data_IF_706738070687
#
_entry.id   IF_706738070687
#
_cell.length_a   1.000
_cell.length_b   1.000
_cell.length_c   1.000
_cell.angle_alpha   90.00
_cell.angle_beta   90.00
_cell.angle_gamma   90.00
#
_symmetry.space_group_name_H-M   'P 1'
#
loop_
_entity.id
_entity.type
_entity.pdbx_description
1 polymer ?
#
# COMPACT_ATOMS: atom_id res chain seq x y z
N UNK A 1 -15.41 31.13 -9.44
CA UNK A 1 -15.47 30.10 -10.51
C UNK A 1 -14.58 29.00 -10.14
N UNK A 2 -15.12 27.75 -9.51
CA UNK A 2 -14.52 26.76 -8.75
C UNK A 2 -14.24 26.10 -10.62
N UNK A 3 -13.17 26.48 -11.18
CA UNK A 3 -12.41 25.53 -11.83
C UNK A 3 -12.43 23.89 -11.44
N UNK A 4 -12.66 23.13 -11.99
CA UNK A 4 -13.17 21.56 -11.34
C UNK A 4 -11.42 20.95 -11.31
N UNK A 5 -11.23 20.40 -10.53
CA UNK A 5 -9.60 19.44 -10.95
C UNK A 5 -9.78 18.30 -11.87
N UNK A 6 -8.44 18.61 -12.16
CA UNK A 6 -8.20 17.77 -13.04
C UNK A 6 -8.23 16.56 -13.49
N UNK A 7 -8.37 15.56 -13.86
CA UNK A 7 -7.87 14.13 -13.36
C UNK A 7 -6.80 13.60 -12.94
N UNK A 8 -6.20 14.11 -13.69
CA UNK A 8 -4.45 14.29 -13.67
C UNK A 8 -3.93 14.94 -12.03
N UNK A 9 -4.19 16.17 -11.65
CA UNK A 9 -3.90 16.12 -10.66
C UNK A 9 -4.43 15.47 -9.50
N UNK A 10 -6.15 14.88 -9.83
CA UNK A 10 -5.94 14.25 -8.46
C UNK A 10 -5.45 12.83 -8.35
N UNK A 11 -4.81 12.61 -9.49
CA UNK A 11 -3.95 11.21 -9.74
C UNK A 11 -2.66 11.71 -9.05
N UNK A 12 -2.26 12.58 -9.00
CA UNK A 12 -0.99 12.83 -8.91
C UNK A 12 -1.03 13.46 -6.89
N UNK A 13 -2.16 13.96 -6.76
CA UNK A 13 -2.38 14.20 -5.58
C UNK A 13 -2.24 12.58 -4.20
N UNK A 14 -2.84 11.81 -5.40
CA UNK A 14 -3.34 10.49 -4.67
C UNK A 14 -2.13 9.65 -4.73
N UNK A 15 -1.30 9.60 -5.63
CA UNK A 15 0.00 9.16 -5.57
C UNK A 15 0.74 9.47 -4.58
N UNK A 16 1.14 11.26 -4.62
CA UNK A 16 1.88 11.51 -3.41
C UNK A 16 1.76 11.22 -2.25
N UNK A 17 0.44 10.89 -1.93
CA UNK A 17 0.10 10.57 -0.17
C UNK A 17 0.12 9.24 0.21
N UNK A 18 0.25 8.35 -1.21
CA UNK A 18 0.95 7.09 -0.93
C UNK A 18 2.45 6.87 -0.79
N UNK A 19 3.11 7.87 -1.62
CA UNK A 19 4.09 7.42 -1.17
C UNK A 19 4.88 7.79 -0.27
N UNK A 20 4.47 9.11 0.00
CA UNK A 20 4.79 9.57 1.26
C UNK A 20 4.47 8.49 2.58
N UNK A 21 3.48 7.92 2.67
CA UNK A 21 3.06 6.42 3.73
C UNK A 21 4.06 5.69 3.56
N UNK A 22 4.24 5.07 1.97
CA UNK A 22 5.27 4.15 1.81
C UNK A 22 6.62 4.45 2.34
N UNK A 23 7.15 5.73 2.26
CA UNK A 23 8.45 6.20 2.89
C UNK A 23 8.58 5.92 4.46
N UNK A 24 7.42 6.40 4.69
CA UNK A 24 7.45 6.46 6.49
C UNK A 24 7.03 5.23 6.92
N UNK A 25 6.70 3.74 6.38
CA UNK A 25 6.24 2.72 7.09
C UNK A 25 7.49 1.70 6.40
N UNK A 26 8.25 2.13 5.68
CA UNK A 26 9.75 1.26 5.09
C UNK A 26 10.63 1.62 6.09
N UNK A 27 10.77 3.29 6.33
CA UNK A 27 11.58 3.44 7.15
C UNK A 27 11.66 2.87 8.75
N UNK A 28 9.99 2.42 9.38
CA UNK A 28 10.00 1.66 10.82
C UNK A 28 9.90 0.91 10.69
N UNK A 29 9.89 -0.32 9.22
CA UNK A 29 9.79 -1.83 9.05
C UNK A 29 11.73 -2.33 9.86
N UNK A 30 12.11 -1.40 8.84
CA UNK A 30 13.70 -1.42 8.50
C UNK A 30 14.58 -1.05 9.71
N UNK A 31 13.94 -0.40 10.65
CA UNK A 31 14.18 0.14 12.18
C UNK A 31 13.90 -0.60 13.30
N UNK A 32 12.65 -1.44 12.97
CA UNK A 32 12.32 -2.24 13.83
C UNK A 32 13.29 -3.67 13.90
N UNK A 33 12.83 -4.32 12.58
CA UNK A 33 14.07 -5.08 12.39
C UNK A 33 15.33 -5.05 12.82
N UNK A 34 15.88 -3.75 12.33
CA UNK A 34 17.07 -3.92 12.84
C UNK A 34 17.35 -3.96 14.58
N UNK A 35 16.83 -3.24 15.40
CA UNK A 35 16.80 -3.14 16.70
C UNK A 35 16.18 -4.55 17.46
N UNK A 36 15.44 -5.25 17.34
CA UNK A 36 15.25 -7.01 17.31
C UNK A 36 16.22 -7.33 16.73
N UNK A 37 16.51 -7.45 15.54
CA UNK A 37 18.03 -7.81 15.00
C UNK A 37 19.03 -7.85 15.79
N UNK A 38 19.58 -7.20 16.57
CA UNK A 38 20.30 -6.77 18.03
C UNK A 38 20.22 -7.37 19.45
N UNK A 39 18.95 -7.66 19.62
CA UNK A 39 18.20 -8.08 20.95
C UNK A 39 18.54 -9.52 20.88
N UNK A 40 17.72 -10.12 19.84
CA UNK A 40 17.88 -11.72 19.71
C UNK A 40 19.06 -12.29 19.16
N UNK A 41 19.56 -13.33 19.69
CA UNK A 41 20.72 -14.29 19.64
C UNK A 41 20.28 -14.79 17.89
N UNK A 42 19.65 -14.90 17.43
CA UNK A 42 18.68 -15.48 16.17
C UNK A 42 18.94 -14.91 15.01
N UNK A 43 19.01 -15.59 13.82
CA UNK A 43 18.85 -15.66 11.98
C UNK A 43 18.09 -14.02 11.78
N UNK A 44 19.07 -13.54 11.27
CA UNK A 44 18.32 -12.46 10.68
C UNK A 44 17.27 -12.66 9.35
N UNK A 45 15.88 -12.45 9.50
CA UNK A 45 14.84 -12.37 8.78
C UNK A 45 14.55 -11.17 7.64
N UNK A 46 15.91 -10.93 7.17
CA UNK A 46 15.38 -9.71 6.11
C UNK A 46 14.86 -10.01 5.30
N UNK A 47 15.00 -11.27 4.72
CA UNK A 47 13.99 -11.88 3.64
C UNK A 47 12.55 -11.49 3.89
N UNK A 48 11.95 -11.88 5.06
CA UNK A 48 10.79 -11.29 5.39
C UNK A 48 10.35 -9.87 4.95
N UNK A 49 11.23 -8.94 5.23
CA UNK A 49 10.95 -7.33 4.25
C UNK A 49 10.83 -7.73 3.09
N UNK A 50 11.30 -8.24 2.36
CA UNK A 50 11.42 -8.48 0.59
C UNK A 50 9.92 -8.83 0.69
N UNK A 51 9.51 -10.46 0.71
CA UNK A 51 7.99 -10.80 1.34
C UNK A 51 6.96 -9.68 1.28
N UNK A 52 7.19 -8.98 2.12
CA UNK A 52 6.09 -8.16 2.87
C UNK A 52 5.77 -6.68 1.24
N UNK A 53 6.93 -6.53 0.86
CA UNK A 53 6.49 -5.63 -0.49
C UNK A 53 6.13 -6.27 -1.83
N UNK A 54 6.78 -7.65 -1.40
CA UNK A 54 6.30 -8.27 -2.87
C UNK A 54 7.02 -8.44 -3.90
N UNK A 55 8.75 -8.07 -3.40
CA UNK A 55 9.67 -7.51 -4.25
C UNK A 55 11.08 -8.68 -4.31
N UNK A 56 10.99 -10.19 -4.50
CA UNK A 56 11.81 -11.15 -4.47
C UNK A 56 12.29 -11.27 -5.74
N UNK A 57 11.60 -10.98 -6.73
CA UNK A 57 12.12 -11.01 -8.12
C UNK A 57 13.11 -10.00 -8.33
N UNK A 58 12.91 -8.65 -8.29
CA UNK A 58 13.37 -7.85 -8.22
C UNK A 58 14.55 -7.38 -7.03
N UNK A 59 14.29 -8.09 -6.27
CA UNK A 59 15.91 -7.99 -5.07
C UNK A 59 16.51 -9.01 -5.40
N UNK A 60 16.10 -10.43 -6.48
CA UNK A 60 17.07 -11.52 -6.49
C UNK A 60 18.32 -11.49 -8.15
N UNK A 61 17.49 -10.48 -8.91
CA UNK A 61 17.93 -9.85 -9.88
C UNK A 61 19.13 -9.20 -9.55
N UNK A 62 19.08 -8.16 -8.91
CA UNK A 62 20.21 -7.63 -8.46
C UNK A 62 21.21 -8.06 -7.15
N UNK A 63 20.41 -8.92 -6.10
CA UNK A 63 21.47 -9.55 -4.94
C UNK A 63 21.18 -10.77 -5.01
N UNK A 64 22.29 -11.32 -4.64
CA UNK A 64 22.00 -12.58 -4.38
C UNK A 64 21.72 -13.41 -3.15
N UNK A 65 21.74 -12.32 -1.86
CA UNK A 65 21.49 -13.05 -0.66
C UNK A 65 20.79 -11.94 0.87
N UNK A 66 19.92 -12.11 1.10
CA UNK A 66 18.92 -11.24 1.22
C UNK A 66 19.78 -11.08 2.96
N UNK A 67 20.90 -10.32 2.73
CA UNK A 67 21.73 -9.69 3.99
C UNK A 67 21.27 -8.34 4.84
N UNK A 68 21.00 -7.83 5.45
CA UNK A 68 21.00 -6.33 6.13
C UNK A 68 21.31 -5.82 4.85
N UNK A 69 22.66 -5.59 4.83
CA UNK A 69 23.76 -4.73 3.90
C UNK A 69 22.50 -4.23 2.46
N UNK A 70 22.40 -5.33 1.96
CA UNK A 70 21.73 -5.89 0.32
C UNK A 70 19.92 -4.76 0.41
N UNK A 71 19.27 -5.54 1.74
CA UNK A 71 18.10 -5.34 2.27
C UNK A 71 18.02 -3.96 2.12
N UNK A 72 18.81 -2.95 3.24
CA UNK A 72 19.38 -2.08 3.57
C UNK A 72 19.31 -0.93 2.33
N UNK A 73 20.18 -1.40 1.58
CA UNK A 73 20.74 -1.02 0.68
C UNK A 73 19.63 -0.18 -0.61
N UNK A 74 18.96 -1.68 -0.95
CA UNK A 74 17.88 -1.63 -1.59
C UNK A 74 16.50 -0.98 -1.21
N UNK A 75 16.54 -1.23 -0.70
CA UNK A 75 15.18 -0.43 0.05
C UNK A 75 15.64 1.22 0.80
N UNK A 76 16.53 2.00 1.03
CA UNK A 76 16.59 2.87 1.23
C UNK A 76 17.26 3.91 -0.06
N UNK A 77 18.56 3.09 -0.30
CA UNK A 77 19.23 4.09 -1.44
C UNK A 77 19.12 3.70 -2.84
N UNK A 78 18.98 2.77 -3.47
CA UNK A 78 18.54 2.08 -4.66
C UNK A 78 17.54 2.94 -5.61
N UNK A 79 17.35 3.94 -6.17
CA UNK A 79 16.40 4.59 -6.92
C UNK A 79 16.11 4.01 -7.65
N UNK A 80 16.30 2.18 -8.38
CA UNK A 80 16.10 2.24 -9.49
C UNK A 80 15.14 0.91 -8.74
N UNK A 81 15.08 0.79 -7.51
CA UNK A 81 14.00 0.23 -7.12
C UNK A 81 12.53 1.18 -6.91
N UNK A 82 11.42 1.35 -7.70
CA UNK A 82 10.01 1.64 -6.89
C UNK A 82 9.74 1.70 -5.95
N UNK A 83 10.15 0.69 -5.21
CA UNK A 83 9.88 0.69 -3.89
C UNK A 83 10.64 0.65 -2.73
N UNK A 84 11.88 1.89 -3.02
CA UNK A 84 12.99 2.02 -2.26
C UNK A 84 12.29 3.76 -1.57
N UNK A 85 12.66 4.20 -0.66
CA UNK A 85 12.64 5.27 0.29
C UNK A 85 12.75 6.50 -0.94
N UNK A 86 14.03 6.55 -1.45
CA UNK A 86 14.38 7.30 -2.86
C UNK A 86 13.42 7.61 -3.78
N UNK A 87 13.15 6.43 -4.21
CA UNK A 87 12.51 6.52 -5.26
C UNK A 87 10.63 6.86 -4.76
N UNK A 88 10.50 6.53 -3.58
CA UNK A 88 9.02 7.11 -3.18
C UNK A 88 9.02 8.52 -3.20
N UNK A 89 9.89 9.08 -2.12
CA UNK A 89 10.04 10.30 -2.58
C UNK A 89 10.58 11.57 -3.73
N UNK A 90 11.25 10.82 -4.29
CA UNK A 90 11.37 11.49 -5.70
C UNK A 90 10.25 11.39 -6.19
N UNK A 91 9.17 10.18 -6.38
CA UNK A 91 8.32 10.51 -7.16
C UNK A 91 6.70 11.44 -6.53
N UNK A 92 7.01 11.53 -5.19
CA UNK A 92 6.35 11.90 -4.24
C UNK A 92 6.38 13.92 -4.96
N UNK A 93 7.93 14.04 -4.58
CA UNK A 93 8.16 15.42 -5.10
C UNK A 93 7.89 15.35 -6.49
N UNK A 94 7.50 14.58 -7.51
CA UNK A 94 7.72 15.35 -9.16
C UNK A 94 5.99 15.59 -9.38
N UNK A 95 5.62 14.56 -8.28
CA UNK A 95 3.86 14.44 -8.48
C UNK A 95 3.46 16.26 -7.55
N UNK A 96 4.56 16.73 -6.29
CA UNK A 96 4.21 17.68 -6.09
C UNK A 96 4.41 19.47 -7.32
N UNK A 97 5.61 18.76 -7.62
CA UNK A 97 5.89 20.19 -8.45
C UNK A 97 5.20 20.69 -10.15
N UNK A 98 4.16 19.19 -10.42
CA UNK A 98 3.40 19.49 -10.97
C UNK A 98 2.12 20.16 -10.51
N UNK A 99 2.30 19.89 -9.10
CA UNK A 99 0.88 20.43 -8.41
C UNK A 99 0.78 21.46 -7.56
N UNK A 100 1.96 22.59 -8.45
CA UNK A 100 2.53 23.70 -7.31
C UNK A 100 0.97 24.58 -7.16
N UNK A 101 0.13 25.03 -8.69
CA UNK A 101 -0.72 25.75 -8.07
C UNK A 101 -1.78 25.19 -7.10
N UNK A 102 -1.37 24.14 -6.52
CA UNK A 102 -2.75 23.48 -5.53
C UNK A 102 -1.98 22.79 -4.18
N UNK A 103 -0.70 22.77 -4.20
CA UNK A 103 0.09 22.52 -3.00
C UNK A 103 0.80 23.53 -2.42
N UNK A 104 0.63 23.71 -1.34
CA UNK A 104 1.61 24.75 -0.35
C UNK A 104 2.96 24.67 -0.34
N UNK A 105 3.29 25.90 -0.37
CA UNK A 105 4.83 26.51 -0.97
C UNK A 105 5.37 25.56 0.30
N UNK A 106 5.32 25.14 1.74
CA UNK A 106 5.48 24.61 2.47
C UNK A 106 5.56 23.32 2.26
N UNK A 107 4.57 22.48 1.81
CA UNK A 107 4.05 21.51 1.17
C UNK A 107 5.78 20.88 0.21
N UNK A 108 5.64 21.51 -0.76
CA UNK A 108 7.04 21.81 -1.51
C UNK A 108 8.16 21.61 -1.30
N UNK A 109 8.46 22.77 -0.05
CA UNK A 109 9.70 23.09 0.17
C UNK A 109 9.97 21.84 1.11
N UNK A 110 9.14 21.01 2.06
CA UNK A 110 9.98 19.99 2.80
C UNK A 110 10.15 19.20 1.79
N UNK A 111 8.90 18.70 0.85
CA UNK A 111 9.64 17.61 -0.19
C UNK A 111 10.35 17.90 -0.95
N UNK A 112 11.04 18.96 -1.10
CA UNK A 112 12.35 19.30 -1.83
C UNK A 112 13.57 19.09 -1.00
N UNK A 113 13.53 19.80 0.39
CA UNK A 113 14.35 19.33 1.70
C UNK A 113 14.57 17.90 1.56
N UNK A 114 13.75 17.20 2.53
CA UNK A 114 13.42 16.14 2.06
C UNK A 114 14.54 15.18 1.41
N UNK A 115 13.96 15.12 -0.30
CA UNK A 115 14.42 14.50 -1.19
C UNK A 115 16.36 14.93 -1.43
N UNK A 116 16.53 16.03 -1.39
CA UNK A 116 18.05 16.25 -1.38
C UNK A 116 19.01 15.60 -0.07
N UNK A 117 18.25 15.82 0.90
CA UNK A 117 18.52 15.27 2.07
C UNK A 117 18.87 13.32 1.81
N UNK A 118 18.02 12.75 1.61
CA UNK A 118 17.97 11.46 0.56
C UNK A 118 18.99 11.20 -0.06
N UNK A 119 19.34 12.22 -1.16
CA UNK A 119 20.50 12.29 -2.13
C UNK A 119 21.69 12.08 -1.86
N UNK A 120 21.79 12.93 -0.06
CA UNK A 120 23.39 13.02 0.27
C UNK A 120 23.26 12.09 1.55
N UNK A 121 22.51 10.89 1.03
CA UNK A 121 23.13 9.42 2.44
C UNK A 121 24.40 9.37 1.78
N UNK A 122 25.49 8.81 2.59
CA UNK A 122 26.50 8.31 2.61
C UNK A 122 26.64 7.18 2.90
N UNK A 123 27.45 6.14 2.37
CA UNK A 123 27.55 4.70 2.85
C UNK A 123 27.32 4.42 4.21
N UNK A 124 28.56 5.03 4.80
CA UNK A 124 28.82 5.21 6.59
C UNK A 124 27.55 5.35 7.37
N UNK A 125 26.40 6.16 6.54
CA UNK A 125 25.38 6.45 7.29
C UNK A 125 24.26 4.90 7.44
N UNK A 126 24.56 4.15 6.34
CA UNK A 126 23.65 2.94 6.37
C UNK A 126 24.37 1.35 6.99
N UNK A 127 25.42 1.95 8.05
CA UNK A 127 26.02 1.14 8.72
C UNK A 127 25.84 0.78 10.06
N UNK A 128 25.69 -0.30 10.79
CA UNK A 128 24.96 -0.66 11.93
C UNK A 128 25.94 0.67 13.46
N UNK A 129 25.02 1.46 13.63
CA UNK A 129 25.00 2.25 14.67
C UNK A 129 24.80 3.68 13.67
N UNK A 130 24.88 3.85 12.70
CA UNK A 130 24.19 5.26 12.26
C UNK A 130 22.95 4.82 11.25
N UNK A 131 22.67 3.45 11.00
CA UNK A 131 21.29 3.55 10.52
C UNK A 131 19.49 3.65 11.42
N UNK A 132 19.69 3.68 12.19
CA UNK A 132 18.74 3.45 13.53
C UNK A 132 18.71 5.37 13.79
N UNK A 133 19.85 6.10 13.95
CA UNK A 133 19.30 7.69 13.74
C UNK A 133 18.73 8.00 12.17
N UNK A 134 19.13 7.12 11.20
CA UNK A 134 19.01 7.88 9.60
C UNK A 134 17.26 7.57 9.69
N UNK A 135 16.92 6.24 10.40
CA UNK A 135 15.74 5.73 9.67
C UNK A 135 14.30 6.81 10.31
N UNK A 136 15.17 7.27 12.09
CA UNK A 136 14.78 8.40 12.65
C UNK A 136 14.37 9.35 11.84
N UNK A 137 15.61 10.09 11.79
CA UNK A 137 15.36 11.29 10.39
C UNK A 137 14.55 11.14 9.50
N UNK A 138 14.50 10.01 8.49
CA UNK A 138 13.36 9.65 7.64
C UNK A 138 12.08 9.69 8.30
N UNK A 139 11.64 9.32 9.28
CA UNK A 139 9.83 8.95 9.60
C UNK A 139 9.51 10.55 10.00
N UNK A 140 10.48 11.51 10.83
CA UNK A 140 10.18 12.24 11.05
C UNK A 140 10.04 13.38 9.74
N UNK A 141 11.00 13.54 9.01
CA UNK A 141 10.85 13.87 8.01
C UNK A 141 8.94 13.91 7.36
N UNK A 142 8.68 12.67 7.27
CA UNK A 142 7.28 12.14 6.82
C UNK A 142 6.51 12.90 7.77
N UNK A 143 6.81 12.61 9.20
CA UNK A 143 5.79 13.13 9.89
C UNK A 143 5.63 14.86 10.04
N UNK A 144 6.76 15.69 9.66
CA UNK A 144 6.80 17.12 9.20
C UNK A 144 5.93 17.34 8.19
N UNK A 145 6.23 16.82 7.05
CA UNK A 145 5.57 16.84 5.73
C UNK A 145 3.77 16.24 6.61
N UNK A 146 3.67 15.64 6.51
CA UNK A 146 2.16 15.35 7.12
C UNK A 146 1.59 16.52 8.50
N UNK A 147 2.55 17.17 9.02
CA UNK A 147 1.98 18.28 10.21
C UNK A 147 1.54 19.70 9.11
N UNK A 148 2.87 19.64 8.15
CA UNK A 148 2.69 20.39 7.23
C UNK A 148 1.26 21.01 6.45
N UNK A 149 1.06 19.24 5.57
CA UNK A 149 -0.28 19.20 4.85
C UNK A 149 -1.25 19.67 5.48
N UNK A 150 -1.62 18.87 6.92
CA UNK A 150 -2.69 18.58 7.97
C UNK A 150 -2.94 20.50 8.28
N UNK A 151 -1.68 21.39 8.12
CA UNK A 151 -2.02 22.63 8.90
C UNK A 151 -2.06 23.58 7.61
N UNK A 152 -1.70 23.47 6.60
CA UNK A 152 -1.55 24.16 5.06
C UNK A 152 -2.10 24.21 3.77
N UNK A 153 -2.69 22.57 3.65
CA UNK A 153 -3.05 22.24 2.84
C UNK A 153 -4.51 22.48 2.66
N UNK A 154 -4.97 23.52 1.50
CA UNK A 154 -6.92 23.76 1.54
C UNK A 154 -7.18 22.91 1.05
N UNK A 155 -8.81 22.85 2.25
CA UNK A 155 -9.92 21.60 2.06
C UNK A 155 -10.57 21.59 0.89
N UNK A 156 -10.29 21.61 -0.13
CA UNK A 156 -11.11 21.33 -1.36
C UNK A 156 -10.95 19.67 -2.11
N UNK A 157 -11.27 19.83 -3.02
CA UNK A 157 -11.16 18.53 -3.78
C UNK A 157 -9.79 17.40 -3.97
N UNK A 158 -8.99 18.25 -4.10
CA UNK A 158 -7.55 17.48 -3.96
C UNK A 158 -7.28 17.11 -2.80
N UNK A 159 -7.42 17.74 -1.43
CA UNK A 159 -7.25 17.45 -0.16
C UNK A 159 -8.04 16.07 -0.01
N UNK A 160 -8.93 15.85 -0.81
CA UNK A 160 -9.79 14.65 -0.15
C UNK A 160 -9.37 13.22 -1.19
N UNK A 161 -8.81 13.54 -2.25
CA UNK A 161 -7.90 12.87 -3.22
C UNK A 161 -6.48 12.53 -2.13
N UNK A 162 -5.69 12.96 -1.61
CA UNK A 162 -5.02 13.07 -0.56
C UNK A 162 -4.81 12.00 0.69
N UNK A 163 -6.25 12.48 0.69
CA UNK A 163 -6.82 11.27 2.08
C UNK A 163 -6.86 9.86 1.80
N UNK A 164 -7.73 9.69 0.50
CA UNK A 164 -8.10 8.35 -0.39
C UNK A 164 -6.93 7.72 -0.33
N UNK A 165 -5.40 8.59 -0.83
CA UNK A 165 -4.38 8.14 -1.18
C UNK A 165 -3.78 7.35 0.30
N UNK A 166 -3.70 8.34 1.48
CA UNK A 166 -3.38 7.97 2.56
C UNK A 166 -3.53 7.55 3.19
N UNK A 167 -4.90 6.50 3.46
CA UNK A 167 -5.62 5.87 4.34
C UNK A 167 -5.66 4.47 3.30
N UNK A 168 -5.97 4.52 1.72
CA UNK A 168 -5.65 3.24 1.30
C UNK A 168 -4.14 2.75 1.75
N UNK A 169 -3.33 3.28 1.18
CA UNK A 169 -1.57 2.79 1.35
C UNK A 169 -1.50 2.43 2.94
N UNK A 170 -2.03 3.14 4.11
CA UNK A 170 -2.34 2.89 5.47
C UNK A 170 -2.22 1.41 5.73
N UNK A 171 -4.13 1.20 5.55
CA UNK A 171 -4.46 0.20 5.37
C UNK A 171 -3.86 -0.97 4.88
N UNK A 172 -3.19 -1.00 3.69
CA UNK A 172 -2.56 -2.27 2.89
C UNK A 172 -1.78 -2.57 3.94
N UNK A 173 -0.74 -0.90 4.31
CA UNK A 173 0.65 -1.50 5.10
C UNK A 173 0.26 -2.46 6.45
N UNK A 174 -0.58 -2.40 6.87
CA UNK A 174 -1.25 -2.77 8.11
C UNK A 174 -1.65 -4.29 7.83
N UNK A 175 -2.36 -4.46 7.19
CA UNK A 175 -2.50 -5.78 6.70
C UNK A 175 -1.00 -6.40 5.89
N UNK A 176 -0.30 -5.90 5.16
CA UNK A 176 1.27 -6.79 5.04
C UNK A 176 1.98 -6.96 6.33
N UNK A 177 1.86 -6.07 6.86
CA UNK A 177 2.20 -6.43 8.19
C UNK A 177 2.66 -7.19 9.29
N UNK A 178 0.72 -7.91 9.33
CA UNK A 178 0.47 -8.57 9.83
C UNK A 178 0.76 -9.95 9.34
N UNK A 179 0.91 -9.69 7.82
CA UNK A 179 0.70 -10.91 7.16
C UNK A 179 2.44 -11.73 7.33
N UNK A 180 3.12 -10.71 7.31
CA UNK A 180 4.18 -11.26 7.03
C UNK A 180 5.22 -11.90 8.43
N UNK A 181 3.82 -11.89 9.48
CA UNK A 181 4.18 -12.69 10.72
C UNK A 181 3.29 -13.48 10.92
N UNK A 182 2.49 -14.18 9.72
CA UNK A 182 1.58 -15.12 10.07
C UNK A 182 2.08 -16.54 10.66
N UNK A 183 3.35 -17.14 9.68
CA UNK A 183 3.76 -18.03 10.19
C UNK A 183 3.87 -18.37 11.38
N UNK A 184 4.00 -17.44 12.35
CA UNK A 184 4.12 -17.85 13.70
C UNK A 184 2.67 -18.14 14.95
N UNK A 185 1.43 -17.87 14.06
CA UNK A 185 0.29 -18.32 14.64
C UNK A 185 0.01 -19.64 14.00
N UNK A 186 0.92 -20.57 13.14
CA UNK A 186 0.50 -21.78 12.58
C UNK A 186 1.59 -22.78 13.19
N UNK A 187 2.67 -22.32 13.95
CA UNK A 187 3.19 -23.02 14.75
C UNK A 187 2.69 -23.22 16.43
N UNK A 188 2.23 -24.78 16.43
CA UNK A 188 1.73 -25.61 17.86
C UNK A 188 1.68 -24.98 18.68
N UNK A 189 0.29 -25.61 18.74
CA UNK A 189 -0.68 -25.86 20.44
C UNK A 189 -1.29 -24.58 20.96
N UNK A 190 -1.18 -23.50 21.07
CA UNK A 190 -1.73 -22.59 21.77
C UNK A 190 -1.12 -21.86 22.71
N UNK A 191 0.48 -22.29 22.45
CA UNK A 191 1.66 -21.49 23.64
C UNK A 191 2.04 -21.10 22.47
N UNK A 192 2.28 -19.57 22.49
CA UNK A 192 3.18 -18.77 21.90
C UNK A 192 4.65 -18.75 22.92
N UNK A 193 5.52 -19.73 22.21
CA UNK A 193 6.42 -19.63 22.00
C UNK A 193 7.37 -18.36 22.76
N UNK A 194 8.06 -18.10 23.40
CA UNK A 194 8.45 -16.56 24.23
C UNK A 194 9.52 -16.41 22.86
N UNK A 195 9.73 -16.77 21.73
CA UNK A 195 10.34 -15.96 20.62
C UNK A 195 9.17 -15.43 19.79
N UNK A 196 7.69 -15.33 20.13
CA UNK A 196 6.58 -15.27 19.64
C UNK A 196 6.36 -14.17 20.21
N UNK A 197 5.99 -13.45 21.77
CA UNK A 197 5.51 -12.41 22.06
C UNK A 197 6.46 -11.07 21.51
N UNK A 198 8.32 -11.21 21.16
CA UNK A 198 8.96 -10.53 20.64
C UNK A 198 8.43 -9.98 19.51
N UNK A 199 8.36 -10.58 18.16
CA UNK A 199 8.05 -10.53 17.08
C UNK A 199 6.68 -9.84 16.82
N UNK A 200 5.29 -10.27 17.56
CA UNK A 200 4.09 -9.46 17.56
C UNK A 200 4.80 -8.06 18.27
N UNK A 201 5.26 -7.63 19.40
CA UNK A 201 5.77 -6.62 19.73
C UNK A 201 6.59 -5.60 18.97
N UNK A 202 7.09 -6.41 17.87
CA UNK A 202 7.90 -5.75 16.61
C UNK A 202 6.76 -5.31 15.52
N UNK A 203 5.78 -6.26 15.33
CA UNK A 203 4.40 -5.66 14.77
C UNK A 203 3.48 -4.65 15.03
N UNK A 204 3.90 -4.61 16.27
CA UNK A 204 3.41 -3.03 17.07
C UNK A 204 3.91 -1.92 16.89
N UNK A 205 5.02 -2.26 16.92
CA UNK A 205 6.29 -1.07 17.12
C UNK A 205 6.32 -0.72 15.40
N UNK A 206 5.76 -1.38 14.45
CA UNK A 206 5.98 -1.32 12.89
C UNK A 206 4.76 -0.32 12.09
N UNK A 207 3.81 -0.89 13.44
CA UNK A 207 2.29 -0.02 13.63
C UNK A 207 1.91 0.90 13.89
N UNK A 208 3.12 1.43 14.87
CA UNK A 208 3.51 2.33 15.81
C UNK A 208 1.98 2.03 16.33
N UNK A 209 1.67 0.77 17.17
CA UNK A 209 0.61 0.74 18.00
C UNK A 209 0.53 0.16 19.10
N UNK A 210 2.12 -0.13 19.56
CA UNK A 210 2.77 -0.27 20.85
C UNK A 210 1.77 -0.01 22.40
N UNK A 211 2.00 0.92 22.01
CA UNK A 211 1.67 1.89 23.29
C UNK A 211 0.32 2.18 23.31
N UNK A 212 -0.60 2.00 22.21
CA UNK A 212 -2.40 2.37 22.04
C UNK A 212 -2.98 0.88 22.50
N UNK A 213 -2.07 -0.27 21.63
CA UNK A 213 -2.59 -1.57 22.47
C UNK A 213 -2.26 -1.79 23.72
N UNK A 214 -1.37 -1.55 24.25
CA UNK A 214 -0.82 -1.72 25.69
C UNK A 214 -1.82 -0.92 26.57
N UNK A 215 -2.28 0.17 26.19
CA UNK A 215 -3.24 1.17 26.62
C UNK A 215 -5.13 0.41 27.25
N UNK A 216 -4.93 -0.19 25.90
CA UNK A 216 -6.36 -1.52 25.88
C UNK A 216 -5.97 -2.51 26.48
N UNK A 217 -5.03 -2.86 26.11
CA UNK A 217 -4.73 -4.50 26.88
C UNK A 217 -3.72 -4.52 27.61
N UNK A 218 -3.65 -4.54 28.94
CA UNK A 218 -2.97 -4.47 30.12
C UNK A 218 -2.14 -5.77 30.39
N UNK A 219 -2.91 -6.69 29.99
CA UNK A 219 -2.33 -7.62 30.79
C UNK A 219 -1.67 -8.86 30.09
N UNK A 220 -2.00 -9.25 28.70
CA UNK A 220 -1.54 -10.08 27.73
C UNK A 220 -1.41 -9.79 26.36
N UNK A 221 0.07 -10.04 25.76
CA UNK A 221 0.10 -9.49 24.18
C UNK A 221 0.10 -11.19 24.02
N UNK A 222 -1.06 -11.29 23.52
CA UNK A 222 -1.52 -12.42 22.76
C UNK A 222 -1.46 -11.96 21.05
N UNK A 223 -0.72 -12.90 19.72
CA UNK A 223 -1.02 -13.23 18.34
C UNK A 223 -2.41 -12.14 18.15
N UNK A 224 -3.39 -13.31 19.34
CA UNK A 224 -5.17 -13.12 18.35
C UNK A 224 -5.66 -11.24 18.55
N UNK A 225 -5.22 -11.07 20.01
CA UNK A 225 -5.60 -9.69 20.31
C UNK A 225 -4.36 -8.45 19.60
N UNK A 226 -3.76 -8.69 19.19
CA UNK A 226 -2.56 -8.05 18.09
C UNK A 226 -3.40 -7.81 16.75
N UNK A 227 -3.68 -8.90 16.11
CA UNK A 227 -4.25 -9.11 15.02
C UNK A 227 -5.74 -8.31 15.15
N UNK A 228 -6.76 -8.66 16.43
CA UNK A 228 -8.14 -7.92 16.17
C UNK A 228 -8.02 -6.72 16.35
N UNK A 229 -6.87 -5.74 17.25
CA UNK A 229 -6.49 -4.52 17.62
C UNK A 229 -6.13 -3.81 15.68
N UNK A 230 -5.14 -4.57 15.48
CA UNK A 230 -4.92 -3.41 14.28
C UNK A 230 -5.98 -4.02 13.20
N UNK A 231 -6.85 -4.91 13.05
CA UNK A 231 -7.84 -5.09 11.73
C UNK A 231 -9.11 -4.09 12.38
N UNK A 232 -9.60 -4.27 13.51
CA UNK A 232 -10.41 -3.91 13.99
C UNK A 232 -11.34 -2.75 15.12
N UNK A 233 -9.93 -2.13 15.49
CA UNK A 233 -9.78 -1.26 16.60
C UNK A 233 -10.71 0.24 15.99
N UNK A 234 -11.44 0.98 16.28
CA UNK A 234 -12.35 2.13 15.65
C UNK A 234 -11.18 3.24 15.92
N UNK A 235 -10.54 3.19 17.12
CA UNK A 235 -9.88 4.65 17.53
C UNK A 235 -8.54 4.46 16.84
N UNK A 236 -7.66 3.63 16.43
CA UNK A 236 -6.15 3.21 15.81
C UNK A 236 -6.12 3.60 15.06
N UNK A 237 -4.86 5.02 14.84
CA UNK A 237 -4.71 5.80 13.10
C UNK A 237 -4.75 4.68 12.27
N UNK A 238 -4.08 3.81 12.66
CA UNK A 238 -3.55 2.46 11.64
C UNK A 238 -4.57 1.27 11.42
N UNK A 239 -5.19 1.21 12.07
CA UNK A 239 -6.59 0.17 12.33
C UNK A 239 -7.03 0.02 10.86
N UNK A 240 -7.60 -1.14 10.18
CA UNK A 240 -8.08 -1.96 9.01
C UNK A 240 -9.05 -0.81 9.03
N UNK A 241 -9.92 -0.79 10.00
CA UNK A 241 -11.14 -0.51 9.86
C UNK A 241 -11.53 1.28 10.07
N UNK A 242 -10.41 1.76 10.71
CA UNK A 242 -10.38 3.16 10.88
C UNK A 242 -10.16 3.94 9.53
N UNK A 243 -8.81 3.11 8.74
CA UNK A 243 -8.61 3.58 7.66
C UNK A 243 -9.30 3.55 6.65
N UNK A 244 -10.44 2.18 6.21
CA UNK A 244 -11.52 2.06 5.33
C UNK A 244 -12.59 3.07 5.37
N UNK A 245 -12.66 3.47 6.98
CA UNK A 245 -13.45 4.74 7.23
C UNK A 245 -13.44 5.83 6.94
N UNK A 246 -11.97 6.52 7.00
CA UNK A 246 -11.58 7.70 6.46
C UNK A 246 -11.93 7.79 4.92
N UNK A 247 -11.44 6.61 4.32
CA UNK A 247 -11.77 6.43 2.71
C UNK A 247 -13.22 6.59 2.24
N UNK A 248 -13.83 5.83 2.91
CA UNK A 248 -15.56 6.36 2.97
C UNK A 248 -16.18 7.63 2.97
N UNK A 249 -15.39 8.27 3.88
CA UNK A 249 -15.61 9.35 4.21
C UNK A 249 -15.26 10.35 3.31
N UNK A 250 -14.20 10.14 2.81
CA UNK A 250 -13.26 11.13 1.53
C UNK A 250 -14.06 10.89 0.11
N UNK A 251 -14.64 9.79 0.17
CA UNK A 251 -15.48 9.20 -1.21
C UNK A 251 -16.59 10.15 -1.19
N UNK A 252 -17.30 10.07 0.17
CA UNK A 252 -18.55 10.77 0.23
C UNK A 252 -18.46 12.47 0.04
N UNK A 253 -17.37 12.96 0.54
CA UNK A 253 -17.02 14.37 0.76
C UNK A 253 -17.02 14.86 -0.68
N UNK A 254 -15.99 13.94 -1.12
CA UNK A 254 -15.95 13.88 -2.83
C UNK A 254 -17.40 14.48 -3.48
N UNK A 255 -18.15 13.38 -3.98
CA UNK A 255 -19.56 13.40 -4.33
C UNK A 255 -20.35 14.27 -3.70
N UNK A 256 -20.80 14.63 -2.42
CA UNK A 256 -21.85 15.34 -1.42
C UNK A 256 -21.53 16.57 -1.52
N UNK A 257 -20.31 17.12 -1.41
CA UNK A 257 -19.82 18.32 -1.20
C UNK A 257 -19.34 19.15 -2.29
N UNK A 258 -18.11 18.28 -3.08
CA UNK A 258 -17.84 19.07 -4.30
C UNK A 258 -18.80 18.67 -6.14
N UNK A 259 -19.55 18.06 -5.05
CA UNK A 259 -20.38 17.20 -6.83
C UNK A 259 -19.94 16.39 -7.62
N UNK A 260 -18.07 15.90 -7.67
CA UNK A 260 -17.97 15.05 -8.10
C UNK A 260 -18.67 13.70 -8.50
N UNK A 261 -19.29 13.86 -10.00
CA UNK A 261 -19.67 12.45 -10.64
C UNK A 261 -18.91 11.35 -10.63
N UNK A 262 -19.24 10.02 -10.63
CA UNK A 262 -18.63 8.45 -10.85
C UNK A 262 -18.18 8.03 -9.76
N UNK A 263 -17.60 6.95 -9.62
CA UNK A 263 -17.25 6.44 -7.85
C UNK A 263 -18.22 5.94 -7.54
N UNK A 264 -19.02 5.59 -7.88
CA UNK A 264 -20.46 4.60 -7.79
C UNK A 264 -19.53 3.04 -6.87
N UNK A 265 -18.89 2.28 -8.09
CA UNK A 265 -18.09 1.27 -8.35
C UNK A 265 -17.46 1.30 -7.14
N UNK A 266 -16.41 2.61 -6.66
CA UNK A 266 -15.81 2.51 -5.54
C UNK A 266 -16.20 2.71 -4.15
N UNK A 267 -17.52 3.14 -4.02
CA UNK A 267 -18.61 3.41 -3.32
C UNK A 267 -18.84 1.74 -2.84
N UNK A 268 -19.09 0.92 -3.43
CA UNK A 268 -20.15 -0.05 -3.63
C UNK A 268 -18.90 -1.29 -3.09
N UNK A 269 -17.78 -1.16 -3.90
CA UNK A 269 -16.39 -2.12 -3.39
C UNK A 269 -16.51 -1.93 -1.82
N UNK A 270 -16.12 -0.54 -1.17
CA UNK A 270 -16.23 -0.03 -0.07
C UNK A 270 -17.10 -0.50 1.31
N UNK A 271 -18.27 -0.32 0.60
CA UNK A 271 -19.33 -1.08 1.38
C UNK A 271 -19.51 -2.54 1.63
N UNK A 272 -19.29 -3.23 0.24
CA UNK A 272 -18.54 -4.60 0.52
C UNK A 272 -17.64 -4.99 1.64
N UNK A 273 -16.55 -4.11 1.57
CA UNK A 273 -15.03 -4.13 2.43
C UNK A 273 -15.83 -3.87 3.71
N UNK A 274 -16.53 -2.67 4.23
CA UNK A 274 -17.46 -2.72 5.26
C UNK A 274 -17.79 -3.61 6.10
N UNK A 275 -18.84 -4.40 4.99
CA UNK A 275 -19.49 -5.71 5.58
C UNK A 275 -19.06 -6.52 5.76
N UNK A 276 -17.52 -7.20 5.43
CA UNK A 276 -16.63 -8.04 5.34
C UNK A 276 -15.87 -7.73 7.07
N UNK A 277 -15.58 -6.53 7.47
CA UNK A 277 -14.82 -6.45 8.37
C UNK A 277 -15.92 -6.07 9.67
N UNK A 278 -17.57 -5.93 9.67
CA UNK A 278 -18.04 -5.56 10.87
C UNK A 278 -18.93 -7.08 10.85
N UNK A 279 -18.75 -8.20 9.68
CA UNK A 279 -19.44 -9.32 9.87
C UNK A 279 -18.40 -10.40 10.25
N UNK A 280 -17.72 -10.61 10.74
CA UNK A 280 -16.56 -11.31 10.81
C UNK A 280 -15.79 -11.37 12.06
N UNK A 281 -15.57 -12.19 13.26
CA UNK A 281 -14.89 -11.94 14.46
C UNK A 281 -13.18 -12.89 14.15
N UNK A 282 -12.84 -12.05 15.39
CA UNK A 282 -11.01 -12.57 14.85
C UNK A 282 -10.68 -13.85 15.48
N UNK A 283 -11.84 -14.71 16.25
CA UNK A 283 -11.99 -15.96 16.26
C UNK A 283 -12.55 -16.74 15.08
N UNK A 284 -13.04 -16.17 14.12
CA UNK A 284 -13.55 -17.00 13.20
C UNK A 284 -12.53 -16.68 11.78
N UNK A 285 -11.38 -15.59 11.71
CA UNK A 285 -10.59 -15.51 11.08
C UNK A 285 -9.80 -16.07 11.58
N UNK A 286 -9.32 -16.65 12.36
CA UNK A 286 -7.89 -17.27 13.39
C UNK A 286 -8.57 -19.13 12.62
N UNK A 287 -9.55 -19.63 12.56
CA UNK A 287 -10.34 -20.27 12.79
C UNK A 287 -9.84 -20.90 10.95
N UNK A 288 -10.47 -19.83 9.75
CA UNK A 288 -10.33 -19.93 8.98
C UNK A 288 -8.97 -19.53 7.98
N UNK A 289 -8.17 -19.39 8.67
CA UNK A 289 -6.53 -19.08 8.46
C UNK A 289 -6.58 -17.25 8.34
N UNK A 290 -5.85 -16.73 8.95
CA UNK A 290 -5.43 -15.27 8.73
C UNK A 290 -5.00 -14.44 7.57
N UNK A 291 -4.24 -15.77 7.08
CA UNK A 291 -3.19 -15.04 5.64
C UNK A 291 -4.44 -14.85 4.77
N UNK A 292 -5.63 -15.79 4.73
CA UNK A 292 -6.81 -15.96 3.48
C UNK A 292 -7.08 -14.98 3.88
N UNK A 293 -7.33 -14.47 4.89
CA UNK A 293 -8.29 -13.06 5.16
C UNK A 293 -7.59 -11.94 5.22
N UNK A 294 -6.38 -11.88 4.86
CA UNK A 294 -5.42 -10.87 4.66
C UNK A 294 -5.46 -10.59 3.03
N UNK A 295 -5.25 -11.77 2.49
CA UNK A 295 -5.13 -11.62 1.14
C UNK A 295 -6.44 -11.40 0.49
N UNK A 296 -7.77 -11.40 0.87
CA UNK A 296 -9.04 -10.92 0.48
C UNK A 296 -8.96 -9.40 0.89
N UNK A 297 -8.48 -8.73 1.99
CA UNK A 297 -8.58 -7.16 2.25
C UNK A 297 -8.03 -6.92 1.11
N UNK A 298 -6.52 -7.19 0.79
CA UNK A 298 -5.61 -6.64 -0.18
C UNK A 298 -5.99 -7.32 -1.25
N UNK A 299 -6.48 -7.73 -1.76
CA UNK A 299 -7.58 -8.17 -3.22
C UNK A 299 -8.57 -6.71 -2.82
N UNK A 300 -9.31 -6.97 -2.07
CA UNK A 300 -10.27 -5.84 -1.96
C UNK A 300 -9.82 -4.00 -2.05
N UNK A 301 -8.41 -3.75 -1.77
CA UNK A 301 -7.89 -2.22 -1.72
C UNK A 301 -7.36 -2.13 -2.87
N UNK A 302 -6.79 -3.07 -3.80
CA UNK A 302 -6.77 -3.42 -5.02
C UNK A 302 -7.93 -2.62 -6.09
N UNK A 303 -8.99 -3.84 -6.14
CA UNK A 303 -10.73 -3.47 -6.60
C UNK A 303 -10.93 -1.89 -5.92
N UNK A 304 -10.97 -1.81 -4.81
CA UNK A 304 -11.21 0.05 -4.35
C UNK A 304 -10.19 0.62 -5.60
N UNK A 305 -8.93 0.42 -5.44
CA UNK A 305 -7.93 1.80 -6.06
C UNK A 305 -8.46 1.63 -7.95
N UNK A 306 -8.73 0.68 -8.44
CA UNK A 306 -8.60 0.26 -9.79
C UNK A 306 -10.22 0.79 -9.82
N UNK A 307 -11.07 0.90 -9.55
CA UNK A 307 -12.45 1.67 -9.03
C UNK A 307 -12.33 2.98 -9.45
N UNK A 308 -11.61 3.63 -8.53
CA UNK A 308 -11.11 5.21 -8.32
C UNK A 308 -10.41 5.82 -9.93
N UNK A 309 -9.21 5.04 -10.04
CA UNK A 309 -8.67 5.07 -10.80
C UNK A 309 -9.54 5.33 -11.83
N UNK A 310 -10.37 4.65 -12.65
CA UNK A 310 -11.38 4.42 -13.75
C UNK A 310 -12.28 5.74 -13.58
N UNK A 311 -13.00 6.17 -12.35
CA UNK A 311 -13.66 7.11 -12.27
C UNK A 311 -12.93 8.46 -12.12
N UNK A 312 -12.02 8.51 -11.75
CA UNK A 312 -11.06 9.74 -11.45
C UNK A 312 -10.06 10.34 -11.93
N UNK A 313 -9.18 9.31 -12.62
CA UNK A 313 -8.01 9.41 -13.19
C UNK A 313 -7.84 9.15 -14.54
N UNK A 314 -8.83 8.65 -15.09
CA UNK A 314 -9.49 8.63 -16.69
C UNK A 314 -8.46 7.10 -17.07
N UNK A 315 -8.28 6.69 -16.37
CA UNK A 315 -7.86 5.22 -17.21
C UNK A 315 -9.44 4.49 -17.46
N UNK A 316 -8.66 4.09 -18.68
CA UNK A 316 -10.49 3.13 -19.51
C UNK A 316 -9.78 2.28 -18.82
N UNK A 317 -11.00 1.11 -18.05
CA UNK A 317 -10.79 -0.18 -18.03
C UNK A 317 -10.26 -0.78 -19.53
N UNK A 318 -9.43 -1.35 -19.44
CA UNK A 318 -8.94 -2.79 -20.66
C UNK A 318 -10.32 -3.35 -20.57
N UNK A 319 -10.78 -3.32 -21.67
CA UNK A 319 -11.79 -4.57 -22.12
C UNK A 319 -11.39 -5.81 -21.29
N UNK A 320 -12.34 -6.45 -20.69
CA UNK A 320 -12.26 -8.00 -20.19
C UNK A 320 -12.05 -8.27 -22.04
N UNK A 321 -11.04 -9.19 -21.84
CA UNK A 321 -11.25 -10.31 -22.93
C UNK A 321 -12.14 -11.65 -22.82
N UNK A 322 -13.47 -11.72 -23.42
CA UNK A 322 -14.66 -12.55 -23.51
C UNK A 322 -15.96 -11.22 -23.67
N UNK A 323 -15.72 -10.55 -23.84
CA UNK A 323 -17.09 -10.08 -24.38
C UNK A 323 -17.20 -9.52 -26.03
N UNK A 324 -16.99 -10.05 -26.95
CA UNK A 324 -17.06 -10.44 -28.49
C UNK A 324 -18.19 -11.40 -28.57
N UNK A 325 -19.54 -10.59 -28.56
CA UNK A 325 -20.72 -11.22 -28.69
C UNK A 325 -20.89 -10.83 -30.10
N UNK A 326 -21.10 -11.24 -30.88
CA UNK A 326 -21.78 -11.71 -32.17
C UNK A 326 -22.69 -11.12 -32.34
N UNK A 327 -22.34 -10.01 -33.20
CA UNK A 327 -23.26 -9.47 -33.86
C UNK A 327 -23.47 -10.05 -35.39
N UNK A 328 -23.99 -11.07 -35.73
CA UNK A 328 -24.86 -11.67 -36.49
C UNK A 328 -25.06 -11.09 -37.87
N UNK A 329 -24.83 -10.88 -39.32
CA UNK A 329 -24.91 -10.55 -40.45
C UNK A 329 -26.61 -10.36 -40.52
N UNK A 330 -27.44 -9.57 -40.29
CA UNK A 330 -28.98 -9.74 -41.06
C UNK A 330 -28.04 -8.99 -42.77
N UNK A 331 -28.69 -10.23 -43.69
CA UNK A 331 -28.53 -10.19 -45.40
C UNK A 331 -28.75 -8.76 -45.69
N UNK A 332 -28.05 -8.76 -47.09
CA UNK A 332 -28.72 -7.77 -48.08
C UNK A 332 -27.62 -9.18 -49.27
N UNK A 333 -28.70 -10.04 -49.84
CA UNK A 333 -27.90 -10.53 -51.07
C UNK A 333 -28.24 -9.99 -52.32
N UNK A 334 -26.67 -9.71 -53.36
CA UNK A 334 -26.95 -9.78 -54.78
C UNK A 334 -25.91 -9.98 -55.33
N UNK A 335 -25.68 -11.12 -55.86
CA UNK A 335 -24.75 -11.09 -57.15
C UNK A 335 -23.27 -11.53 -56.91
N UNK A 336 -22.74 -11.91 -57.62
CA UNK A 336 -23.13 -13.25 -58.71
C UNK A 336 -21.76 -13.86 -58.69
N UNK A 337 -21.40 -15.44 -58.75
CA UNK A 337 -20.17 -16.23 -59.67
C UNK A 337 -18.71 -15.94 -58.66
N UNK A 338 -18.15 -16.88 -58.92
CA UNK A 338 -17.68 -18.23 -59.68
C UNK A 338 -17.11 -18.85 -59.13
N UNK A 339 -16.70 -20.32 -59.17
CA UNK A 339 -15.85 -21.17 -58.34
C UNK A 339 -14.39 -21.54 -58.54
N UNK A 340 -13.93 -22.12 -58.04
CA UNK A 340 -12.94 -23.27 -57.97
C UNK A 340 -12.49 -23.99 -57.20
N UNK A 341 -13.05 -24.79 -56.55
CA UNK A 341 -12.37 -26.26 -56.49
C UNK A 341 -11.39 -26.39 -55.77
N UNK A 342 -11.07 -27.27 -54.51
CA UNK A 342 -10.27 -28.30 -54.23
C UNK A 342 -9.21 -28.13 -53.33
N UNK A 343 -9.11 -28.22 -52.11
CA UNK A 343 -8.53 -29.36 -50.94
C UNK A 343 -7.26 -29.75 -50.71
N UNK A 344 -6.93 -30.54 -49.71
CA UNK A 344 -6.13 -29.61 -48.19
C UNK A 344 -4.57 -30.99 -47.97
N UNK A 345 -4.57 -30.84 -46.76
CA UNK A 345 -3.01 -31.37 -46.03
C UNK A 345 -1.96 -30.16 -45.67
N UNK A 346 -1.00 -30.71 -44.79
CA UNK A 346 -1.06 -31.56 -43.95
C UNK A 346 -0.52 -30.83 -42.50
N UNK A 347 -0.11 -31.08 -41.46
CA UNK A 347 0.04 -31.04 -39.62
C UNK A 347 1.50 -31.11 -40.14
N UNK A 348 2.70 -30.74 -39.78
CA UNK A 348 3.74 -31.39 -38.82
C UNK A 348 4.17 -29.98 -38.02
N UNK A 349 3.79 -30.03 -36.57
CA UNK A 349 4.48 -30.76 -35.32
C UNK A 349 6.29 -30.59 -35.30
N UNK A 350 6.50 -29.99 -33.79
CA UNK A 350 7.85 -30.07 -33.43
C UNK A 350 8.83 -28.56 -33.75
N UNK A 351 9.18 -28.06 -32.89
CA UNK A 351 9.89 -28.00 -31.67
C UNK A 351 9.02 -27.16 -30.29
#
# INVERSE_FOLDING_TARGET
MNNPLLARSAENVFWLARFVERAENLARILEVNETFSRDSQGVQDWLSIVRLNADEAAFSAKHSTPNADNVIGFYLTDAANPTSIVAAIANARENARTLRPLVSTEMWVQLNIFHNRLRAIRGDELLPGHLSPLLTEIKEACQTFTGITEGTFYRDEAWYFYRLGRYLERADQTTRLLDTKYHLLSGSDGTAASGDVGQWHAVLRSASGYHAFRRIHSSDLTPARVAEFLLFNPAFPRSVVLCVREVENALSQLKSRHAIRGGNEAAEALDGLHAILAGISIDEILRGGLHDFIDLLQQRFITVTLCLSQAFFGHRAAPQPGQFQSQSQTQSRSGSRSDIALTPLQRVSRN
#
